data_IF_116319711087
#
_entry.id   IF_116319711087
#
_cell.length_a   1.000
_cell.length_b   1.000
_cell.length_c   1.000
_cell.angle_alpha   90.00
_cell.angle_beta   90.00
_cell.angle_gamma   90.00
#
_symmetry.space_group_name_H-M   'P 1'
#
loop_
_entity.id
_entity.type
_entity.pdbx_description
1 polymer ?
#
# COMPACT_ATOMS: atom_id res chain seq x y z
N UNK A 1 -7.03 14.58 33.45
CA UNK A 1 -6.20 15.30 32.78
C UNK A 1 -7.07 14.64 31.47
N UNK A 2 -8.44 14.82 31.26
CA UNK A 2 -8.84 14.36 29.81
C UNK A 2 -9.07 15.07 28.59
N UNK A 3 -8.21 16.64 28.37
CA UNK A 3 -8.39 17.22 26.95
C UNK A 3 -6.96 16.58 26.35
N UNK A 4 -5.75 16.14 27.32
CA UNK A 4 -4.46 15.61 26.72
C UNK A 4 -4.66 14.37 26.35
N UNK A 5 -5.48 13.49 26.84
CA UNK A 5 -6.22 12.07 26.47
C UNK A 5 -7.21 12.39 24.67
N UNK A 6 -7.63 13.34 24.53
CA UNK A 6 -8.54 13.89 24.06
C UNK A 6 -8.21 14.22 22.64
N UNK A 7 -7.06 14.92 22.58
CA UNK A 7 -5.88 15.58 21.89
C UNK A 7 -4.84 14.52 21.58
N UNK A 8 -4.68 13.37 22.46
CA UNK A 8 -3.45 12.75 21.57
C UNK A 8 -4.62 11.20 20.96
N UNK A 9 -5.68 10.82 21.00
CA UNK A 9 -6.50 10.62 20.29
C UNK A 9 -6.92 10.96 18.93
N UNK A 10 -7.07 11.66 18.91
CA UNK A 10 -7.20 12.91 18.02
C UNK A 10 -5.68 12.69 16.86
N UNK A 11 -4.68 12.77 17.19
CA UNK A 11 -3.65 12.81 16.42
C UNK A 11 -3.28 11.50 16.26
N UNK A 12 -3.59 10.52 16.68
CA UNK A 12 -2.98 9.12 16.38
C UNK A 12 -4.31 8.98 15.67
N UNK A 13 -5.28 9.52 15.80
CA UNK A 13 -6.27 8.87 14.05
C UNK A 13 -6.01 9.52 12.74
N UNK A 14 -5.53 10.66 13.12
CA UNK A 14 -4.98 11.58 11.79
C UNK A 14 -3.69 10.82 11.29
N UNK A 15 -2.39 10.35 12.05
CA UNK A 15 -1.39 9.62 12.33
C UNK A 15 -1.89 8.17 10.98
N UNK A 16 -2.67 7.58 11.68
CA UNK A 16 -3.07 6.44 10.88
C UNK A 16 -4.11 6.49 9.81
N UNK A 17 -4.59 7.57 9.28
CA UNK A 17 -5.47 7.97 8.18
C UNK A 17 -4.65 8.30 7.06
N UNK A 18 -3.20 9.26 7.55
CA UNK A 18 -2.30 9.35 6.27
C UNK A 18 -1.30 8.25 6.21
N UNK A 19 -0.82 7.60 7.14
CA UNK A 19 0.02 6.28 7.09
C UNK A 19 -1.07 4.80 7.07
N UNK A 20 -1.82 5.17 6.61
CA UNK A 20 -2.75 3.74 6.28
C UNK A 20 -2.61 3.06 4.93
N UNK A 21 -2.51 4.04 3.65
CA UNK A 21 -2.31 3.67 2.34
C UNK A 21 -0.95 3.53 2.22
N UNK A 22 -0.34 3.80 2.88
CA UNK A 22 1.07 3.74 3.00
C UNK A 22 1.62 2.44 3.15
N UNK A 23 0.95 2.45 4.77
CA UNK A 23 1.00 0.77 5.06
C UNK A 23 0.22 -0.78 4.43
N UNK A 24 -0.15 -0.59 3.31
CA UNK A 24 -0.59 -1.58 2.37
C UNK A 24 0.39 -2.25 1.33
N UNK A 25 1.11 -2.94 2.02
CA UNK A 25 1.19 -3.76 1.07
C UNK A 25 0.49 -4.40 0.50
N UNK A 26 0.17 -4.22 -0.96
CA UNK A 26 -0.45 -4.84 -1.68
C UNK A 26 -0.31 -6.33 -2.44
N UNK A 27 -0.69 -7.44 -0.84
CA UNK A 27 0.39 -8.70 -1.42
C UNK A 27 -1.31 -9.25 -2.00
N UNK A 28 -0.56 -9.94 -3.13
CA UNK A 28 -2.08 -10.77 -3.89
C UNK A 28 -1.85 -11.85 -2.87
N UNK A 29 -2.81 -12.02 -2.14
CA UNK A 29 -2.56 -13.69 -1.40
C UNK A 29 -3.01 -14.50 -2.85
N UNK A 30 -1.94 -15.59 -2.46
CA UNK A 30 -2.22 -16.62 -3.52
C UNK A 30 -3.39 -17.58 -3.00
N UNK A 31 -4.52 -17.97 -3.77
CA UNK A 31 -5.66 -18.22 -3.29
C UNK A 31 -5.31 -20.20 -3.78
N UNK A 32 -5.61 -20.52 -2.94
CA UNK A 32 -4.97 -21.95 -2.65
C UNK A 32 -5.19 -22.92 -4.01
N UNK A 33 -4.19 -24.12 -4.28
CA UNK A 33 -3.69 -24.69 -5.33
C UNK A 33 -4.86 -24.41 -6.44
N UNK A 34 -4.83 -23.71 -6.95
CA UNK A 34 -6.42 -23.91 -8.49
C UNK A 34 -5.32 -24.49 -9.68
N UNK A 35 -5.73 -25.36 -9.88
CA UNK A 35 -5.86 -26.37 -10.64
C UNK A 35 -6.29 -25.37 -12.49
N UNK A 36 -4.72 -24.90 -12.79
CA UNK A 36 -4.86 -24.44 -14.32
C UNK A 36 -5.56 -22.59 -14.54
N UNK A 37 -5.03 -21.39 -13.35
CA UNK A 37 -5.88 -20.41 -13.21
C UNK A 37 -5.76 -19.62 -14.78
N UNK A 38 -6.78 -20.16 -15.21
CA UNK A 38 -7.39 -18.62 -16.42
C UNK A 38 -7.76 -17.58 -15.08
N UNK A 39 -7.24 -16.48 -14.55
CA UNK A 39 -7.80 -15.05 -13.93
C UNK A 39 -7.38 -13.87 -14.22
N UNK A 40 -8.47 -13.08 -14.19
CA UNK A 40 -7.90 -12.02 -14.85
C UNK A 40 -6.91 -11.13 -14.64
N UNK A 41 -5.95 -10.83 -15.37
CA UNK A 41 -4.62 -10.63 -14.46
C UNK A 41 -4.38 -8.71 -15.31
N UNK A 42 -4.10 -7.95 -14.38
CA UNK A 42 -4.15 -6.36 -14.61
C UNK A 42 -2.82 -6.09 -13.76
N UNK A 43 -1.75 -5.28 -13.94
CA UNK A 43 -0.61 -5.10 -13.16
C UNK A 43 -0.24 -4.14 -13.87
N UNK A 44 0.50 -3.04 -12.41
CA UNK A 44 1.27 -1.92 -13.12
C UNK A 44 2.49 -2.19 -12.90
N UNK A 45 3.82 -1.68 -13.06
CA UNK A 45 5.15 -1.16 -13.00
C UNK A 45 5.28 -0.09 -13.06
N UNK A 46 6.25 -0.31 -11.91
CA UNK A 46 6.88 1.57 -11.79
C UNK A 46 8.76 1.23 -11.84
N UNK A 47 9.03 2.02 -12.57
CA UNK A 47 10.61 2.24 -11.92
C UNK A 47 10.76 3.41 -11.33
N UNK A 48 11.54 3.72 -10.15
CA UNK A 48 11.24 5.26 -9.26
C UNK A 48 13.00 4.83 -8.85
N UNK A 49 14.01 6.12 -8.60
CA UNK A 49 15.37 6.27 -7.92
C UNK A 49 14.91 5.82 -6.74
N UNK A 50 15.68 4.73 -5.81
CA UNK A 50 15.88 4.85 -4.69
C UNK A 50 15.92 3.13 -4.48
N UNK A 51 16.67 2.87 -3.14
CA UNK A 51 16.79 1.38 -2.84
C UNK A 51 15.32 0.60 -2.48
N UNK A 52 13.94 1.34 -1.86
CA UNK A 52 12.79 0.81 -1.36
C UNK A 52 11.77 1.50 -2.14
N UNK A 53 10.80 0.91 -2.52
CA UNK A 53 9.60 1.16 -3.19
C UNK A 53 8.74 1.65 -2.22
N UNK A 54 9.32 2.03 -0.71
CA UNK A 54 8.56 2.80 0.24
C UNK A 54 8.94 4.43 -0.03
N UNK A 55 9.98 4.54 -0.13
CA UNK A 55 10.25 5.81 -0.25
C UNK A 55 11.15 6.51 -1.79
N UNK A 56 10.83 6.05 -2.44
CA UNK A 56 11.37 6.15 -4.05
C UNK A 56 9.78 6.75 -4.72
N UNK A 57 10.25 7.61 -5.33
CA UNK A 57 9.13 8.40 -5.86
C UNK A 57 9.04 7.87 -7.46
N UNK A 58 8.06 7.24 -8.32
CA UNK A 58 8.10 7.05 -9.65
C UNK A 58 8.30 7.75 -10.17
N UNK A 59 9.55 7.30 -11.32
CA UNK A 59 9.69 8.05 -12.65
C UNK A 59 9.37 7.64 -14.01
N UNK A 60 8.46 5.99 -13.98
CA UNK A 60 7.90 6.05 -14.97
C UNK A 60 7.23 4.66 -14.35
N UNK A 61 5.61 4.65 -14.87
CA UNK A 61 4.74 3.13 -14.55
C UNK A 61 3.85 3.01 -16.11
N UNK A 62 4.09 1.95 -16.12
CA UNK A 62 3.19 0.92 -17.49
C UNK A 62 2.01 -0.25 -16.85
N UNK A 63 1.45 0.02 -17.43
CA UNK A 63 0.28 -1.14 -17.63
C UNK A 63 0.51 -2.24 -18.26
N UNK A 64 0.15 -3.84 -17.49
CA UNK A 64 0.22 -4.95 -18.55
C UNK A 64 -1.58 -5.31 -18.07
N UNK A 65 -1.82 -6.13 -19.03
CA UNK A 65 -2.86 -6.65 -19.04
C UNK A 65 -2.98 -8.09 -19.55
#
# INVERSE_FOLDING_TARGET
MPNTARWAATLTVAATAVCGPLAGSALASPGGAAAGLYAPSALVLTVGHGESAATAAPARAVTLT
#
